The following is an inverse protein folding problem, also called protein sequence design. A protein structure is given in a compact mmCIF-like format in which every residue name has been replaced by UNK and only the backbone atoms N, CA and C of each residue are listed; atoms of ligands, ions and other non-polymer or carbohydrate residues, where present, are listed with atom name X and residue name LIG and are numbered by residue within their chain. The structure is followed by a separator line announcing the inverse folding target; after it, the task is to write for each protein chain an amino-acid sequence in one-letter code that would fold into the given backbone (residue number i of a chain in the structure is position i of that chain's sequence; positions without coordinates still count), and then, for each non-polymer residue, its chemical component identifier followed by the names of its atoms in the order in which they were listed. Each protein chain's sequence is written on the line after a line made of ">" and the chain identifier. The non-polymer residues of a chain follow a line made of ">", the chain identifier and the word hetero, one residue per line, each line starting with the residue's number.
data_IF_535590998360
#
_entry.id   IF_535590998360
#
_cell.length_a   1.000
_cell.length_b   1.000
_cell.length_c   1.000
_cell.angle_alpha   90.00
_cell.angle_beta   90.00
_cell.angle_gamma   90.00
#
_symmetry.space_group_name_H-M   'P 1'
#
loop_
_entity.id
_entity.type
_entity.pdbx_description
1 polymer ?
#
# COMPACT_ATOMS: atom_id res chain seq x y z
N UNK A 1 -16.62 17.37 7.87
CA UNK A 1 -16.78 17.29 6.69
C UNK A 1 -16.37 15.59 6.09
N UNK A 2 -17.23 15.80 4.84
CA UNK A 2 -16.72 14.33 4.12
C UNK A 2 -16.20 14.54 2.91
N UNK A 3 -15.40 13.64 2.17
CA UNK A 3 -14.79 13.83 1.06
C UNK A 3 -15.10 12.78 -0.08
N UNK A 4 -14.99 12.62 -0.84
CA UNK A 4 -14.89 11.98 -1.97
C UNK A 4 -13.84 12.24 -3.43
N UNK A 5 -13.07 11.11 -3.57
CA UNK A 5 -12.58 11.05 -4.47
C UNK A 5 -12.03 9.70 -5.43
N UNK A 6 -12.07 10.12 -6.73
CA UNK A 6 -12.42 8.70 -7.52
C UNK A 6 -10.77 8.50 -8.29
N UNK A 7 -10.50 7.66 -8.25
CA UNK A 7 -9.58 7.18 -8.83
C UNK A 7 -10.21 6.74 -10.57
N UNK A 8 -10.03 7.37 -11.37
CA UNK A 8 -10.17 6.59 -12.70
C UNK A 8 -9.30 6.13 -13.12
N UNK A 9 -9.43 5.28 -13.89
CA UNK A 9 -8.58 4.17 -14.59
C UNK A 9 -9.29 3.58 -15.45
N UNK A 10 -8.83 3.43 -16.62
CA UNK A 10 -9.12 2.51 -17.95
C UNK A 10 -8.62 1.53 -17.58
N UNK A 11 -8.63 0.31 -16.56
CA UNK A 11 -8.40 -0.85 -16.64
C UNK A 11 -9.17 -1.20 -15.28
N UNK A 12 -9.34 -2.12 -14.01
CA UNK A 12 -9.65 -3.00 -13.60
C UNK A 12 -8.54 -2.54 -11.92
N UNK A 13 -9.39 -1.92 -11.22
CA UNK A 13 -8.64 -0.99 -9.79
C UNK A 13 -9.45 -2.51 -8.64
N UNK A 14 -8.92 -2.68 -7.93
CA UNK A 14 -9.06 -3.60 -6.31
C UNK A 14 -8.25 -2.88 -5.04
N UNK A 15 -9.31 -2.31 -4.41
CA UNK A 15 -8.87 -2.05 -3.39
C UNK A 15 -8.09 -2.93 -2.52
N UNK A 16 -7.16 -2.87 -1.65
CA UNK A 16 -6.72 -3.96 -1.29
C UNK A 16 -6.47 -3.63 0.13
N UNK A 17 -6.35 -2.52 0.62
CA UNK A 17 -6.16 -2.06 1.78
C UNK A 17 -6.22 -0.82 2.20
N UNK A 18 -6.75 -0.77 3.67
CA UNK A 18 -6.97 0.60 3.87
C UNK A 18 -6.28 1.38 5.29
N UNK A 19 -5.81 1.99 5.81
CA UNK A 19 -5.09 2.56 7.22
C UNK A 19 -5.73 3.87 7.20
N UNK A 20 -5.84 4.45 8.61
CA UNK A 20 -6.29 5.33 8.94
C UNK A 20 -5.03 5.77 10.25
N UNK A 21 -4.46 6.93 10.54
CA UNK A 21 -4.09 7.23 11.85
C UNK A 21 -4.78 8.00 12.61
N UNK A 22 -4.07 8.70 14.05
CA UNK A 22 -5.24 9.22 14.77
C UNK A 22 -4.82 11.08 14.33
N UNK A 23 -4.17 11.11 13.02
CA UNK A 23 -4.23 12.51 12.48
C UNK A 23 -4.89 12.72 11.54
N UNK A 24 -5.77 11.23 10.81
CA UNK A 24 -6.68 11.78 9.84
C UNK A 24 -5.98 11.58 8.63
N UNK A 25 -4.91 11.07 8.40
CA UNK A 25 -4.56 10.62 6.75
C UNK A 25 -4.66 9.36 6.80
N UNK A 26 -5.23 9.17 5.98
CA UNK A 26 -5.50 7.74 5.33
C UNK A 26 -4.66 7.57 3.87
N UNK A 27 -4.25 6.24 4.46
CA UNK A 27 -3.20 5.62 3.60
C UNK A 27 -4.43 3.77 3.06
N UNK A 28 -4.20 4.20 1.17
CA UNK A 28 -4.89 3.49 0.31
C UNK A 28 -4.08 2.53 -0.17
N UNK A 29 -3.87 1.02 -0.14
CA UNK A 29 -3.67 0.11 -1.62
C UNK A 29 -4.21 -0.38 -2.63
N UNK A 30 -4.25 -0.12 -3.64
CA UNK A 30 -4.95 -0.30 -4.75
C UNK A 30 -4.58 -1.29 -5.67
N UNK A 31 -4.75 -2.63 -6.11
CA UNK A 31 -4.17 -3.30 -7.53
C UNK A 31 -4.57 -2.41 -8.57
N UNK A 32 -4.21 -2.48 -9.60
CA UNK A 32 -4.38 -1.40 -10.77
C UNK A 32 -3.67 -1.97 -11.92
N UNK A 33 -4.44 -3.33 -12.94
CA UNK A 33 -3.87 -4.10 -13.64
C UNK A 33 -2.93 -4.27 -13.36
N UNK A 34 -2.66 -5.67 -12.60
CA UNK A 34 -1.39 -6.60 -11.98
C UNK A 34 -0.62 -5.73 -10.90
N UNK A 35 -0.74 -4.00 -11.02
CA UNK A 35 0.44 -3.25 -10.59
C UNK A 35 -0.20 -2.95 -9.04
N UNK A 36 1.08 -2.66 -7.87
CA UNK A 36 0.52 -2.41 -6.71
C UNK A 36 0.76 -0.43 -6.66
N UNK A 37 -0.07 0.07 -5.92
CA UNK A 37 -0.61 1.58 -5.52
C UNK A 37 -0.36 1.67 -4.01
N UNK A 38 0.38 2.22 -4.01
CA UNK A 38 -0.39 2.89 -2.30
C UNK A 38 -0.06 4.53 -2.75
N UNK A 39 -0.93 5.13 -1.91
CA UNK A 39 -1.88 6.18 -2.26
C UNK A 39 -2.04 7.03 -0.56
N UNK A 40 -1.39 7.92 -0.11
CA UNK A 40 -1.99 9.04 0.89
C UNK A 40 -2.55 10.11 0.76
N UNK A 41 -3.42 10.20 1.68
CA UNK A 41 -4.45 11.54 1.80
C UNK A 41 -4.00 12.14 3.34
N UNK A 42 -4.24 13.63 3.02
CA UNK A 42 -5.42 14.56 4.58
C UNK A 42 -6.40 14.19 4.66
N UNK A 43 -6.46 14.51 6.12
CA UNK A 43 -8.05 14.36 6.72
C UNK A 43 -8.94 15.26 5.75
N UNK A 44 -8.36 16.05 4.76
CA UNK A 44 -9.46 17.11 3.82
C UNK A 44 -9.94 16.36 2.64
N UNK A 45 -9.11 14.89 2.10
CA UNK A 45 -8.69 14.15 1.11
C UNK A 45 -7.97 14.62 0.30
N UNK A 46 -7.11 15.76 0.44
CA UNK A 46 -5.95 15.81 -0.83
C UNK A 46 -4.93 15.00 -0.76
N UNK A 47 -4.25 14.31 -2.00
CA UNK A 47 -3.49 13.22 -1.90
C UNK A 47 -2.16 13.93 -1.79
N UNK A 48 -1.12 13.15 -0.68
CA UNK A 48 0.00 14.17 -0.58
C UNK A 48 0.77 13.16 -1.38
N UNK A 49 1.01 12.38 -1.59
CA UNK A 49 1.70 11.21 -2.63
C UNK A 49 1.07 10.10 -3.04
N UNK A 50 1.86 9.03 -4.06
CA UNK A 50 1.40 8.25 -4.81
C UNK A 50 2.91 7.61 -4.52
N UNK A 51 3.21 5.95 -4.79
CA UNK A 51 3.83 5.11 -4.70
C UNK A 51 3.55 3.96 -5.93
N UNK A 52 4.10 3.61 -6.72
CA UNK A 52 4.14 2.59 -7.59
C UNK A 52 5.16 1.50 -6.85
N UNK A 53 4.41 0.23 -6.40
CA UNK A 53 5.47 -0.95 -5.80
C UNK A 53 6.22 -1.61 -6.76
N UNK A 54 6.18 -1.08 -7.96
CA UNK A 54 6.62 -1.87 -9.09
C UNK A 54 6.49 -3.64 -8.89
N UNK A 55 6.52 -4.04 -9.97
CA UNK A 55 6.89 -5.70 -10.38
C UNK A 55 5.27 -6.12 -10.64
N UNK A 56 4.66 -7.09 -10.80
CA UNK A 56 3.42 -7.86 -11.17
C UNK A 56 3.20 -8.75 -10.36
N UNK A 57 1.78 -8.23 -9.82
CA UNK A 57 1.29 -8.33 -8.43
C UNK A 57 -0.03 -8.91 -8.90
N UNK A 58 -0.36 -10.42 -9.68
CA UNK A 58 -1.03 -11.18 -10.64
C UNK A 58 -1.93 -12.14 -9.68
N UNK A 59 -2.92 -12.05 -9.50
CA UNK A 59 -3.49 -12.78 -7.80
C UNK A 59 -3.67 -12.37 -6.65
N UNK A 60 -2.02 -11.53 -6.31
CA UNK A 60 -1.86 -11.10 -5.11
C UNK A 60 -2.14 -10.40 -4.59
N UNK A 61 -1.76 -9.79 -3.18
CA UNK A 61 -2.00 -9.38 -2.12
C UNK A 61 -1.54 -8.27 -1.64
N UNK A 62 -2.12 -7.00 -1.25
CA UNK A 62 -1.03 -5.85 -0.97
C UNK A 62 -1.84 -5.79 0.80
N UNK A 63 -1.37 -5.41 1.63
CA UNK A 63 -2.16 -5.34 3.24
C UNK A 63 -1.13 -3.86 3.58
N UNK A 64 -1.44 -3.63 4.55
CA UNK A 64 -0.45 -2.13 4.76
C UNK A 64 -1.08 -1.86 6.50
N UNK A 65 -0.51 -0.95 6.81
CA UNK A 65 -0.69 -0.50 7.96
C UNK A 65 0.12 1.17 8.36
N UNK A 66 -0.45 1.97 8.87
CA UNK A 66 0.05 3.56 8.89
C UNK A 66 0.50 3.70 10.68
N UNK A 67 1.36 3.69 10.90
CA UNK A 67 2.43 4.09 12.61
C UNK A 67 2.99 5.03 12.55
N UNK A 68 2.87 6.10 13.56
CA UNK A 68 4.02 6.89 13.95
C UNK A 68 4.49 7.77 12.73
N UNK A 69 3.47 8.22 11.84
CA UNK A 69 4.31 9.14 10.34
C UNK A 69 4.47 8.00 9.37
N UNK A 70 5.19 6.41 9.75
CA UNK A 70 5.32 5.53 8.54
C UNK A 70 4.41 4.80 8.26
N UNK A 71 4.75 4.48 6.82
CA UNK A 71 3.56 3.44 6.20
C UNK A 71 4.46 1.91 5.99
N UNK A 72 3.92 0.99 6.63
CA UNK A 72 4.32 -0.36 6.41
C UNK A 72 3.55 -1.06 5.30
N UNK A 73 4.09 -1.79 3.99
CA UNK A 73 3.26 -2.66 2.81
C UNK A 73 3.98 -4.00 2.97
N UNK A 74 2.89 -4.79 3.37
CA UNK A 74 3.29 -5.93 2.60
C UNK A 74 2.54 -5.92 1.25
N UNK A 75 3.81 -6.50 0.34
CA UNK A 75 3.15 -6.97 -1.46
C UNK A 75 4.17 -8.00 -1.76
N UNK A 76 2.68 -9.16 -2.72
CA UNK A 76 2.96 -9.78 -3.03
C UNK A 76 3.29 -10.22 -4.19
N UNK A 77 4.57 -10.20 -5.00
CA UNK A 77 4.75 -10.35 -6.36
C UNK A 77 4.83 -11.79 -7.11
N UNK A 78 4.41 -11.66 -8.56
CA UNK A 78 5.06 -13.41 -9.05
C UNK A 78 6.56 -13.64 -8.74
N UNK A 79 7.34 -12.79 -8.35
CA UNK A 79 8.96 -12.92 -8.05
C UNK A 79 9.47 -12.85 -6.71
N UNK A 80 8.31 -12.72 -5.68
CA UNK A 80 8.62 -12.91 -4.53
C UNK A 80 7.88 -11.79 -3.03
N UNK A 81 7.68 -11.88 -2.26
CA UNK A 81 6.94 -10.94 -1.40
C UNK A 81 7.61 -10.07 -0.58
N UNK A 82 7.16 -8.69 -0.30
CA UNK A 82 8.01 -8.19 0.58
C UNK A 82 7.27 -7.44 1.41
N UNK A 83 8.28 -6.88 2.63
CA UNK A 83 7.80 -5.82 3.68
C UNK A 83 8.73 -4.31 3.05
N UNK A 84 7.72 -3.74 3.03
CA UNK A 84 8.63 -2.38 2.60
C UNK A 84 7.78 -1.24 4.09
N UNK A 85 9.31 -0.14 4.33
CA UNK A 85 8.84 0.97 5.11
C UNK A 85 9.14 2.15 4.09
N UNK A 86 7.94 3.10 4.28
CA UNK A 86 8.44 4.22 3.85
C UNK A 86 8.19 5.45 5.17
N UNK A 87 8.81 6.51 4.81
CA UNK A 87 8.41 7.45 6.16
C UNK A 87 7.24 8.48 5.69
N UNK A 88 6.71 9.44 6.52
CA UNK A 88 5.94 10.19 6.03
C UNK A 88 5.26 10.83 4.54
N UNK A 89 6.58 11.13 4.08
CA UNK A 89 6.46 12.00 2.47
C UNK A 89 7.02 10.80 1.49
N UNK A 90 6.84 9.75 2.00
CA UNK A 90 6.41 8.40 0.67
C UNK A 90 7.85 8.06 0.55
N UNK A 91 9.21 8.23 1.23
CA UNK A 91 10.25 8.09 0.91
C UNK A 91 10.97 6.49 1.15
N UNK A 92 11.12 5.31 1.13
CA UNK A 92 11.47 4.01 1.15
C UNK A 92 12.79 4.52 1.90
N UNK A 93 12.35 3.54 3.24
CA UNK A 93 13.85 3.42 4.05
C UNK A 93 14.39 2.24 4.31
N UNK A 94 13.23 1.19 3.94
CA UNK A 94 13.78 -0.38 3.56
C UNK A 94 12.38 -1.31 3.26
N UNK A 95 13.58 -2.26 2.49
CA UNK A 95 12.77 -3.32 2.23
C UNK A 95 13.21 -4.74 2.44
N UNK A 96 12.57 -5.28 3.11
CA UNK A 96 13.16 -6.93 3.46
C UNK A 96 12.31 -8.00 2.36
N UNK A 97 12.89 -8.58 1.78
CA UNK A 97 12.19 -10.02 1.18
C UNK A 97 12.45 -11.00 1.91
N UNK A 98 11.02 -11.51 2.08
CA UNK A 98 10.62 -12.43 3.12
C UNK A 98 10.17 -13.70 2.11
N UNK A 99 10.54 -14.14 0.77
CA UNK A 99 10.81 -15.42 0.17
C UNK A 99 10.38 -15.10 -1.30
N UNK A 100 11.36 -15.79 -2.14
CA UNK A 100 11.13 -15.46 -3.34
C UNK A 100 10.18 -16.59 -4.14
N UNK A 101 9.37 -17.34 -3.43
CA UNK A 101 8.45 -18.35 -4.14
C UNK A 101 7.09 -17.92 -4.62
N UNK A 102 6.31 -17.80 -5.38
CA UNK A 102 4.97 -17.69 -5.98
C UNK A 102 3.93 -18.15 -4.64
N UNK A 103 4.11 -18.93 -4.25
CA UNK A 103 3.84 -19.79 -3.45
C UNK A 103 3.31 -19.29 -1.78
N UNK A 104 4.10 -18.90 -1.65
CA UNK A 104 4.25 -18.07 -0.51
C UNK A 104 3.30 -16.06 -0.07
N UNK A 105 2.02 -16.58 0.09
CA UNK A 105 1.39 -15.49 -0.01
C UNK A 105 0.84 -15.09 1.78
N UNK A 106 1.47 -14.50 1.86
CA UNK A 106 1.63 -13.29 3.05
C UNK A 106 0.06 -12.83 3.19
N UNK A 107 -0.70 -13.12 4.59
CA UNK A 107 -2.14 -12.52 4.37
C UNK A 107 -2.06 -11.29 4.69
N UNK A 108 -1.12 -11.02 5.80
CA UNK A 108 -1.65 -9.72 6.59
C UNK A 108 -0.10 -9.29 7.42
N UNK A 109 0.02 -8.07 7.47
CA UNK A 109 0.69 -7.26 8.33
C UNK A 109 0.27 -6.30 9.61
N UNK A 110 1.01 -6.49 10.77
CA UNK A 110 0.02 -5.63 11.80
C UNK A 110 1.55 -5.36 12.35
N UNK A 111 2.06 -4.21 12.93
CA UNK A 111 2.71 -3.13 13.50
C UNK A 111 2.24 -2.74 14.62
N UNK A 112 2.93 -2.76 16.05
CA UNK A 112 2.61 -2.48 17.20
C UNK A 112 2.08 -0.86 17.61
N UNK A 113 1.38 -0.38 17.91
CA UNK A 113 1.42 1.11 18.20
C UNK A 113 2.08 1.74 19.41
#
# INVERSE_FOLDING_TARGET
>A
MSWTSSFISLVDDFAQGLAVDLSGFAVLAIMSNSSGIVLKFDGSGKQLWRINLGGVLDGSRIDLQSSAGFTFVLSTHINGSYVSKFDANGVLKWRLELGSSSLYIPSALAVDE
#
